data_IF_568619315562
#
_entry.id   IF_568619315562
#
_cell.length_a   1.000
_cell.length_b   1.000
_cell.length_c   1.000
_cell.angle_alpha   90.00
_cell.angle_beta   90.00
_cell.angle_gamma   90.00
#
_symmetry.space_group_name_H-M   'P 1'
#
loop_
_entity.id
_entity.type
_entity.pdbx_description
1 polymer ?
#
# COMPACT_ATOMS: atom_id res chain seq x y z
N UNK A 1 6.17 1.42 -20.90
CA UNK A 1 5.60 0.33 -20.08
C UNK A 1 5.82 1.04 -18.11
N UNK A 2 5.08 1.56 -17.68
CA UNK A 2 4.68 1.34 -16.20
C UNK A 2 4.06 -0.34 -15.98
N UNK A 3 4.63 -0.77 -15.21
CA UNK A 3 3.69 -1.97 -14.21
C UNK A 3 2.67 -1.74 -14.02
N UNK A 4 1.85 -2.41 -14.19
CA UNK A 4 0.29 -2.82 -13.82
C UNK A 4 0.31 -3.14 -11.65
N UNK A 5 -0.59 -2.59 -11.33
CA UNK A 5 -0.46 -3.27 -9.89
C UNK A 5 -1.99 -2.53 -9.51
N UNK A 6 -2.58 -3.47 -8.47
CA UNK A 6 -3.04 -3.84 -7.63
C UNK A 6 -3.50 -2.78 -6.21
N UNK A 7 -3.94 -1.85 -6.15
CA UNK A 7 -4.76 -1.53 -5.05
C UNK A 7 -5.49 -2.45 -4.32
N UNK A 8 -4.88 -2.43 -2.77
CA UNK A 8 -5.64 -3.27 -1.65
C UNK A 8 -6.73 -2.92 -1.26
N UNK A 9 -6.82 -1.86 -1.89
CA UNK A 9 -8.23 -1.29 -1.11
C UNK A 9 -9.35 -1.15 -2.19
N UNK A 10 -9.33 -0.56 -2.92
CA UNK A 10 -10.45 -1.09 -4.24
C UNK A 10 -10.18 -2.09 -5.13
N UNK A 11 -9.34 -2.77 -5.18
CA UNK A 11 -9.06 -4.05 -6.16
C UNK A 11 -8.71 -3.47 -7.44
N UNK A 12 -8.60 -2.19 -7.95
CA UNK A 12 -8.67 -1.35 -9.28
C UNK A 12 -6.92 -1.83 -9.28
N UNK A 13 -6.71 -2.76 -10.77
CA UNK A 13 -5.40 -2.10 -11.36
C UNK A 13 -4.85 -0.68 -12.09
N UNK A 14 -3.74 -0.39 -11.54
CA UNK A 14 -3.55 0.91 -11.71
C UNK A 14 -2.28 1.17 -12.35
N UNK A 15 -1.55 2.20 -13.04
CA UNK A 15 -0.25 1.93 -13.63
C UNK A 15 0.64 2.16 -11.66
N UNK A 16 1.89 1.89 -12.06
CA UNK A 16 2.48 1.76 -10.41
C UNK A 16 2.81 3.18 -9.85
N UNK A 17 3.36 3.98 -10.83
CA UNK A 17 3.50 5.76 -10.83
C UNK A 17 2.48 6.17 -9.85
N UNK A 18 0.72 5.59 -10.27
CA UNK A 18 -0.10 6.00 -9.83
C UNK A 18 -0.57 5.50 -8.26
N UNK A 19 0.22 5.13 -7.54
CA UNK A 19 0.11 4.23 -6.55
C UNK A 19 1.50 4.07 -5.47
N UNK A 20 0.64 4.42 -4.36
CA UNK A 20 1.26 4.40 -3.02
C UNK A 20 2.25 2.88 -2.55
N UNK A 21 3.62 3.31 -2.63
CA UNK A 21 4.02 1.62 -2.16
C UNK A 21 4.41 1.60 -0.87
N UNK A 22 3.14 0.78 0.02
CA UNK A 22 4.10 -0.32 1.13
C UNK A 22 4.88 -1.09 1.60
N UNK A 23 6.24 -1.29 2.27
CA UNK A 23 6.61 -2.66 2.72
C UNK A 23 6.22 -2.73 3.91
N UNK A 24 7.02 -4.22 4.23
CA UNK A 24 6.59 -4.73 6.00
C UNK A 24 8.14 -4.50 6.24
N UNK A 25 8.28 -3.77 7.48
CA UNK A 25 10.10 -3.69 8.15
C UNK A 25 9.76 -3.92 9.53
N UNK A 26 10.32 -4.85 10.23
CA UNK A 26 10.11 -4.46 11.74
C UNK A 26 8.23 -5.57 12.03
N UNK A 27 7.97 -5.91 11.47
CA UNK A 27 6.46 -5.98 11.48
C UNK A 27 5.52 -4.85 11.52
N UNK A 28 6.66 -3.80 11.20
CA UNK A 28 5.05 -2.49 11.09
C UNK A 28 5.21 -2.15 9.02
N UNK A 29 4.47 -1.59 8.72
CA UNK A 29 4.26 -1.30 7.89
C UNK A 29 4.65 0.37 7.61
N UNK A 30 6.06 0.04 6.12
CA UNK A 30 6.69 1.56 6.25
C UNK A 30 5.90 2.02 4.52
N UNK A 31 6.05 3.08 4.39
CA UNK A 31 5.87 3.64 3.22
C UNK A 31 6.86 3.47 2.40
N UNK A 32 7.24 3.69 1.09
CA UNK A 32 8.57 2.79 0.31
C UNK A 32 8.38 3.96 -1.19
N UNK A 33 8.93 5.47 -0.99
CA UNK A 33 8.52 6.31 -1.70
C UNK A 33 9.74 5.80 -2.65
N UNK A 34 10.73 5.87 -2.75
CA UNK A 34 11.99 5.28 -2.94
C UNK A 34 12.29 4.05 -4.08
N UNK A 35 11.00 3.08 -3.66
CA UNK A 35 11.01 1.60 -3.86
C UNK A 35 12.47 1.31 -4.30
N UNK A 36 12.97 1.31 -2.74
CA UNK A 36 14.06 0.88 -2.81
C UNK A 36 14.12 -0.07 -1.53
N UNK A 37 13.06 -0.39 -0.86
CA UNK A 37 12.34 -1.19 0.28
C UNK A 37 12.47 -2.89 -0.44
N UNK A 38 13.30 -3.65 0.33
CA UNK A 38 13.14 -5.09 0.33
C UNK A 38 12.17 -5.44 0.54
N UNK A 39 11.36 -6.99 0.21
CA UNK A 39 10.23 -7.72 0.41
C UNK A 39 8.72 -7.14 -0.48
N UNK A 40 8.00 -8.25 -0.04
CA UNK A 40 6.85 -7.92 -0.42
C UNK A 40 5.91 -6.86 -0.36
N UNK A 41 5.71 -6.18 -1.58
CA UNK A 41 5.17 -4.31 -1.09
C UNK A 41 3.58 -4.65 -1.24
N UNK A 42 2.69 -3.79 -0.98
CA UNK A 42 1.50 -3.72 -0.93
C UNK A 42 0.97 -1.85 -1.63
N UNK A 43 -0.15 -1.81 -2.14
CA UNK A 43 -0.54 -0.73 -3.16
C UNK A 43 -1.72 0.02 -2.35
N UNK A 44 -1.80 1.41 -2.70
CA UNK A 44 -2.61 2.01 -2.43
C UNK A 44 -2.90 3.40 -3.35
N UNK A 45 -4.13 3.15 -3.97
CA UNK A 45 -4.06 4.52 -4.77
C UNK A 45 -4.80 5.92 -4.00
N UNK A 46 -5.56 6.03 -3.05
CA UNK A 46 -5.96 6.83 -2.35
C UNK A 46 -5.75 6.51 -1.10
N UNK A 47 -6.01 8.17 0.14
CA UNK A 47 -6.60 7.54 1.33
C UNK A 47 -7.37 7.39 1.85
N UNK A 48 -8.74 7.07 0.96
CA UNK A 48 -9.91 6.62 1.21
C UNK A 48 -9.58 4.95 1.38
N UNK A 49 -8.69 4.51 0.33
CA UNK A 49 -8.27 3.20 0.07
C UNK A 49 -7.47 2.80 1.74
N UNK A 50 -6.36 3.83 1.87
CA UNK A 50 -6.61 3.44 3.21
C UNK A 50 -7.10 2.88 4.46
N UNK A 51 -8.17 3.89 4.52
CA UNK A 51 -9.71 3.45 5.41
C UNK A 51 -9.91 2.16 4.91
N UNK A 52 -10.43 1.74 3.70
CA UNK A 52 -11.11 0.91 3.19
C UNK A 52 -10.47 -0.46 3.84
N UNK A 53 -8.91 -0.84 3.84
CA UNK A 53 -7.98 -1.51 4.08
C UNK A 53 -8.37 -2.24 5.20
N UNK A 54 -9.00 -1.29 6.40
CA UNK A 54 -8.99 -1.37 7.43
C UNK A 54 -9.57 -2.70 7.98
N UNK A 55 -10.65 -3.33 7.30
CA UNK A 55 -11.73 -3.92 7.38
C UNK A 55 -10.65 -5.81 6.78
N UNK A 56 -9.65 -5.22 6.23
CA UNK A 56 -9.47 -6.68 5.25
C UNK A 56 -8.03 -7.46 6.03
N UNK A 57 -8.64 -8.46 6.82
CA UNK A 57 -7.84 -9.17 8.01
C UNK A 57 -6.71 -9.73 7.27
N UNK A 58 -6.49 -9.72 5.90
CA UNK A 58 -4.96 -10.07 5.44
C UNK A 58 -3.66 -8.78 5.52
N UNK A 59 -3.90 -7.54 5.73
CA UNK A 59 -3.38 -6.75 5.76
C UNK A 59 -3.70 -5.87 7.62
N UNK A 60 -3.12 -6.79 8.75
CA UNK A 60 -2.98 -6.07 10.34
C UNK A 60 -2.25 -4.70 10.63
N UNK A 61 -3.24 -4.15 11.03
CA UNK A 61 -2.46 -2.66 11.45
C UNK A 61 -2.21 -1.76 10.31
N UNK A 62 -2.31 -2.39 8.73
CA UNK A 62 -2.12 -1.30 7.70
C UNK A 62 -2.49 0.11 7.36
N UNK A 63 -4.09 -0.22 7.86
CA UNK A 63 -4.65 1.83 7.85
C UNK A 63 -3.54 2.39 8.26
N UNK A 64 -3.85 1.85 10.03
CA UNK A 64 -3.44 2.73 10.36
C UNK A 64 -2.00 3.39 9.88
N UNK A 65 -1.14 2.34 10.36
CA UNK A 65 0.35 3.22 9.53
C UNK A 65 0.16 3.96 8.02
N UNK A 66 -0.47 3.31 6.78
CA UNK A 66 -1.09 4.08 5.71
C UNK A 66 -1.31 5.64 5.62
N UNK A 67 -2.04 5.35 7.28
CA UNK A 67 -2.81 6.91 6.54
C UNK A 67 -2.03 7.68 7.52
N UNK A 68 -1.04 7.46 8.58
CA UNK A 68 0.33 8.42 9.00
C UNK A 68 0.91 8.76 8.33
N UNK A 69 1.05 7.61 7.20
CA UNK A 69 2.58 7.90 6.45
C UNK A 69 2.16 8.42 4.59
N UNK A 70 0.51 8.51 4.51
CA UNK A 70 0.07 9.25 3.42
C UNK A 70 0.64 11.01 2.73
#
# INVERSE_FOLDING_TARGET
>A
MSPQRTCVGCRTALPQPALRRFTRRDGRWVADTGRRSEGRGVYLCSRECAERVAKNKRYPGFSMEALLQW
#
